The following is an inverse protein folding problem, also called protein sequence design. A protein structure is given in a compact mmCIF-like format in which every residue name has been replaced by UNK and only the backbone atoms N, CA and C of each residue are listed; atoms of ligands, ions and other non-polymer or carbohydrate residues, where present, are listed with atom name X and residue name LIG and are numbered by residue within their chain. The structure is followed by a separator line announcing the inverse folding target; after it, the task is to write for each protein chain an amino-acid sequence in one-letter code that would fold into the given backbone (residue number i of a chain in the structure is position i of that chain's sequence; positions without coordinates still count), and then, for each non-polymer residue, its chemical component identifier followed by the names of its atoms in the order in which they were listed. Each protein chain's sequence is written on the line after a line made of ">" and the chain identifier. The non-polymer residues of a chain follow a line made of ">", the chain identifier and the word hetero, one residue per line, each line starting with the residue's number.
data_IF_202385855221
#
_entry.id   IF_202385855221
#
_cell.length_a   1.000
_cell.length_b   1.000
_cell.length_c   1.000
_cell.angle_alpha   90.00
_cell.angle_beta   90.00
_cell.angle_gamma   90.00
#
_symmetry.space_group_name_H-M   'P 1'
#
loop_
_entity.id
_entity.type
_entity.pdbx_description
1 polymer ?
#
# COMPACT_ATOMS: atom_id res chain seq x y z
N UNK A 1 5.53 -16.94 -12.77
CA UNK A 1 4.39 -15.91 -13.09
C UNK A 1 5.08 -14.64 -14.25
N UNK A 2 3.62 -15.11 -14.99
CA UNK A 2 3.87 -14.11 -16.36
C UNK A 2 2.60 -13.12 -15.68
N UNK A 3 3.54 -11.42 -15.41
CA UNK A 3 2.88 -10.68 -15.26
C UNK A 3 2.71 -9.96 -16.57
N UNK A 4 1.49 -10.11 -17.22
CA UNK A 4 0.60 -9.20 -18.48
C UNK A 4 1.02 -7.74 -18.41
N UNK A 5 1.50 -6.99 -18.97
CA UNK A 5 1.53 -5.55 -19.29
C UNK A 5 0.85 -5.09 -20.33
N UNK A 6 -0.25 -4.45 -20.16
CA UNK A 6 -1.49 -4.15 -20.86
C UNK A 6 -1.22 -2.75 -20.27
N UNK A 7 -0.92 -1.64 -21.77
CA UNK A 7 -1.18 -0.48 -22.07
C UNK A 7 -2.31 -0.17 -22.83
N UNK A 8 -3.76 0.33 -22.16
CA UNK A 8 -4.62 0.51 -22.47
C UNK A 8 -4.43 1.95 -23.76
N UNK A 9 -3.93 1.44 -25.15
CA UNK A 9 -3.89 2.60 -26.12
C UNK A 9 -5.03 2.21 -27.11
N UNK A 10 -5.90 3.02 -27.80
CA UNK A 10 -7.14 2.43 -28.55
C UNK A 10 -5.91 2.04 -29.57
N UNK A 11 -6.20 0.59 -30.10
CA UNK A 11 -5.16 0.39 -31.27
C UNK A 11 -5.01 -1.23 -30.98
N UNK A 12 -5.35 -2.21 -32.19
CA UNK A 12 -5.20 -3.54 -31.71
C UNK A 12 -3.45 -4.12 -32.63
N UNK A 13 -3.21 -5.50 -32.02
CA UNK A 13 -2.64 -6.50 -32.94
C UNK A 13 -1.33 -6.83 -32.74
N UNK A 14 -1.16 -8.13 -32.30
CA UNK A 14 0.05 -8.74 -32.52
C UNK A 14 1.91 -8.36 -31.52
N UNK A 15 2.07 -9.02 -30.38
CA UNK A 15 3.09 -8.75 -29.96
C UNK A 15 4.18 -8.78 -30.88
N UNK A 16 4.78 -7.65 -30.88
CA UNK A 16 6.17 -6.78 -30.88
C UNK A 16 6.47 -6.20 -30.08
N UNK A 17 7.77 -6.62 -28.99
CA UNK A 17 7.71 -5.91 -28.81
C UNK A 17 8.12 -4.30 -28.91
N UNK A 18 7.25 -3.38 -27.88
CA UNK A 18 6.97 -2.04 -28.23
C UNK A 18 8.54 -1.19 -28.00
N UNK A 19 9.24 -0.44 -28.76
CA UNK A 19 9.87 0.38 -28.76
C UNK A 19 9.31 1.98 -28.04
N UNK A 20 10.66 1.92 -27.46
CA UNK A 20 10.35 3.48 -26.84
C UNK A 20 11.09 5.08 -27.86
N UNK A 21 11.22 5.83 -27.80
CA UNK A 21 11.93 6.97 -27.90
C UNK A 21 11.78 7.96 -27.14
N UNK A 22 12.88 8.71 -26.75
CA UNK A 22 12.68 9.87 -26.29
C UNK A 22 14.00 10.59 -27.29
N UNK A 23 13.89 12.07 -27.34
CA UNK A 23 14.26 13.06 -27.77
C UNK A 23 15.42 14.13 -26.96
N UNK A 24 16.32 14.68 -26.90
CA UNK A 24 17.41 15.79 -26.24
C UNK A 24 17.83 16.21 -27.29
N UNK A 25 18.00 17.65 -26.36
CA UNK A 25 19.24 18.67 -27.24
C UNK A 25 20.42 18.87 -26.47
N UNK A 26 21.30 18.19 -26.78
CA UNK A 26 22.45 17.97 -25.50
C UNK A 26 23.77 18.87 -26.39
N UNK A 27 24.28 19.87 -25.36
CA UNK A 27 25.68 20.32 -25.42
C UNK A 27 26.34 19.60 -25.18
N UNK A 28 27.46 19.56 -26.39
CA UNK A 28 28.74 18.24 -26.35
C UNK A 28 29.75 19.01 -25.75
N UNK A 29 29.78 20.11 -25.06
CA UNK A 29 31.01 20.79 -24.11
C UNK A 29 30.82 20.37 -23.08
N UNK A 30 29.35 20.66 -22.50
CA UNK A 30 29.23 21.00 -20.86
C UNK A 30 28.40 19.64 -20.78
N UNK A 31 27.45 19.13 -21.78
CA UNK A 31 27.42 17.81 -21.58
C UNK A 31 25.46 18.30 -20.60
N UNK A 32 25.16 19.60 -20.52
CA UNK A 32 23.65 19.78 -20.31
C UNK A 32 22.96 19.73 -21.17
N UNK A 33 21.61 19.31 -21.22
CA UNK A 33 20.50 18.73 -21.80
C UNK A 33 19.58 19.35 -21.30
N UNK A 34 18.42 19.54 -22.73
CA UNK A 34 16.88 20.03 -22.69
C UNK A 34 16.21 18.79 -23.45
N UNK A 35 15.50 18.38 -23.05
CA UNK A 35 14.53 17.75 -23.00
C UNK A 35 13.58 18.08 -23.96
N UNK A 36 13.44 17.52 -25.01
CA UNK A 36 12.64 18.05 -26.29
C UNK A 36 11.68 16.87 -26.51
N UNK A 37 11.86 15.81 -26.33
CA UNK A 37 10.33 14.77 -26.29
C UNK A 37 10.76 13.58 -24.73
N UNK A 38 9.65 13.66 -24.34
CA UNK A 38 9.81 12.30 -23.26
C UNK A 38 9.61 11.06 -23.86
N UNK A 39 10.05 9.80 -22.97
CA UNK A 39 9.55 8.80 -23.32
C UNK A 39 8.78 8.12 -23.37
N UNK A 40 8.11 7.91 -24.69
CA UNK A 40 6.78 7.28 -25.16
C UNK A 40 6.46 6.20 -25.95
N UNK A 41 5.87 5.87 -26.39
CA UNK A 41 6.05 4.31 -27.62
C UNK A 41 6.09 5.07 -28.35
N UNK A 42 7.04 4.78 -29.77
CA UNK A 42 7.19 4.98 -31.04
C UNK A 42 7.14 3.55 -31.77
N UNK A 43 7.53 3.76 -32.80
CA UNK A 43 7.14 3.12 -34.25
C UNK A 43 8.21 1.97 -33.89
N UNK A 44 8.28 0.74 -34.12
CA UNK A 44 9.22 -0.25 -34.26
C UNK A 44 9.95 0.05 -34.70
N UNK A 45 11.38 0.20 -34.81
CA UNK A 45 12.89 0.27 -35.22
C UNK A 45 13.23 -1.15 -35.70
N UNK A 46 13.51 -1.55 -36.83
CA UNK A 46 14.47 -2.63 -36.99
C UNK A 46 15.67 -2.70 -36.38
N UNK A 47 16.35 -1.60 -36.18
CA UNK A 47 17.76 -2.48 -35.24
C UNK A 47 17.49 -2.14 -33.87
N UNK A 48 16.57 -2.30 -33.15
CA UNK A 48 16.49 -2.76 -31.55
C UNK A 48 15.87 -3.78 -31.53
N UNK A 49 16.68 -4.70 -31.25
CA UNK A 49 16.33 -6.46 -31.79
C UNK A 49 16.39 -7.04 -30.33
N UNK A 50 16.44 -6.55 -29.17
CA UNK A 50 15.79 -6.85 -27.93
C UNK A 50 15.97 -5.87 -26.66
N UNK A 51 15.26 -6.14 -25.42
CA UNK A 51 14.31 -5.62 -24.44
C UNK A 51 15.88 -4.17 -24.23
N UNK A 52 16.83 -4.76 -23.89
CA UNK A 52 18.12 -4.48 -23.39
C UNK A 52 18.67 -3.34 -24.14
N UNK A 53 18.55 -3.72 -26.04
CA UNK A 53 19.03 -2.54 -26.86
C UNK A 53 18.58 -1.33 -26.92
N UNK A 54 19.29 -0.14 -27.38
CA UNK A 54 19.11 0.79 -27.74
C UNK A 54 19.89 1.22 -29.61
N UNK A 55 19.52 2.33 -29.97
CA UNK A 55 19.94 3.14 -30.97
C UNK A 55 20.13 4.55 -30.46
N UNK A 56 20.83 5.25 -31.46
CA UNK A 56 21.08 6.87 -30.98
C UNK A 56 21.06 7.38 -32.75
N UNK A 57 19.98 8.09 -32.70
CA UNK A 57 20.18 9.43 -33.61
C UNK A 57 20.22 10.50 -34.02
N UNK A 58 21.66 11.20 -33.80
CA UNK A 58 22.02 11.97 -34.26
C UNK A 58 22.43 13.12 -34.63
N UNK A 59 21.74 14.24 -34.59
CA UNK A 59 21.38 15.14 -35.59
C UNK A 59 21.95 16.51 -35.14
N UNK A 60 23.22 17.18 -36.04
CA UNK A 60 23.52 18.68 -35.29
C UNK A 60 22.44 19.84 -35.48
N UNK A 61 22.62 20.38 -34.76
CA UNK A 61 22.00 21.90 -34.64
C UNK A 61 21.82 22.56 -35.95
N UNK A 62 20.98 22.86 -36.30
CA UNK A 62 21.34 23.88 -38.09
C UNK A 62 20.20 24.91 -38.04
N UNK A 63 19.85 24.63 -36.91
CA UNK A 63 18.48 26.10 -36.55
C UNK A 63 19.05 27.23 -35.94
N UNK A 64 18.94 28.24 -36.13
CA UNK A 64 19.29 29.90 -34.98
C UNK A 64 18.36 29.42 -33.82
N UNK A 65 19.36 29.91 -32.79
CA UNK A 65 18.92 29.98 -31.51
C UNK A 65 17.59 30.49 -31.30
N UNK A 66 16.69 29.91 -30.75
CA UNK A 66 15.31 31.19 -30.57
C UNK A 66 15.46 31.52 -29.07
N UNK A 67 14.47 32.58 -28.37
CA UNK A 67 14.43 32.76 -26.83
C UNK A 67 14.00 32.39 -25.75
N UNK A 68 13.06 31.10 -26.48
CA UNK A 68 12.60 30.12 -25.66
C UNK A 68 13.61 28.77 -25.32
N UNK A 69 14.84 28.95 -25.80
CA UNK A 69 15.90 27.74 -25.85
C UNK A 69 16.14 27.38 -25.10
N UNK A 70 16.12 26.67 -23.71
CA UNK A 70 16.90 26.36 -22.79
C UNK A 70 18.54 26.60 -22.18
N UNK A 71 19.28 25.92 -23.35
CA UNK A 71 20.09 26.49 -23.35
C UNK A 71 21.19 27.20 -24.67
N UNK A 72 20.18 28.80 -24.37
CA UNK A 72 20.63 29.37 -25.68
C UNK A 72 21.84 30.03 -25.33
N UNK A 73 22.44 29.55 -23.68
CA UNK A 73 23.60 30.40 -23.67
C UNK A 73 24.56 29.74 -23.85
N UNK A 74 24.87 28.59 -24.46
CA UNK A 74 25.97 27.61 -25.66
C UNK A 74 25.98 27.54 -26.84
N UNK A 75 27.14 27.62 -27.44
CA UNK A 75 27.71 28.13 -28.51
C UNK A 75 26.23 26.87 -29.40
N UNK A 76 25.64 27.23 -30.76
CA UNK A 76 25.17 27.01 -31.69
C UNK A 76 25.93 25.36 -32.43
N UNK A 77 26.90 25.60 -32.58
CA UNK A 77 27.83 24.76 -33.24
C UNK A 77 28.27 23.10 -32.39
N UNK A 78 28.10 23.36 -31.37
CA UNK A 78 28.40 22.34 -30.34
C UNK A 78 26.68 21.63 -30.07
N UNK A 79 25.88 22.06 -30.13
CA UNK A 79 24.72 21.30 -29.74
C UNK A 79 24.35 20.55 -30.44
N UNK A 80 23.84 19.42 -30.36
CA UNK A 80 23.14 18.19 -31.28
C UNK A 80 21.93 17.11 -30.97
N UNK A 81 20.81 17.40 -31.53
CA UNK A 81 19.34 16.49 -30.85
C UNK A 81 20.16 14.90 -31.35
N UNK A 82 19.42 13.99 -30.11
CA UNK A 82 19.95 12.93 -29.94
C UNK A 82 18.52 12.77 -29.45
N UNK A 83 17.93 11.88 -30.86
CA UNK A 83 16.89 10.38 -30.28
C UNK A 83 17.46 9.75 -29.80
N UNK A 84 17.00 8.82 -28.66
CA UNK A 84 17.11 7.71 -27.99
C UNK A 84 15.97 6.27 -28.61
N UNK A 85 16.15 5.51 -29.09
CA UNK A 85 15.03 4.29 -29.43
C UNK A 85 15.59 3.29 -28.74
N UNK A 86 14.89 2.83 -28.03
CA UNK A 86 15.11 1.59 -26.99
C UNK A 86 14.14 0.42 -26.99
N UNK A 87 14.36 -0.66 -26.59
CA UNK A 87 13.64 -1.95 -26.32
C UNK A 87 12.93 -2.17 -25.79
N UNK A 88 13.24 -0.85 -24.30
CA UNK A 88 12.48 -0.97 -23.62
C UNK A 88 12.74 0.37 -22.87
N UNK A 89 11.73 0.94 -21.50
CA UNK A 89 11.88 2.52 -20.93
C UNK A 89 13.45 2.07 -20.32
N UNK A 90 13.90 1.63 -19.92
CA UNK A 90 15.21 1.28 -18.85
C UNK A 90 16.29 1.23 -19.84
N UNK A 91 16.44 0.84 -20.88
CA UNK A 91 17.20 1.11 -22.15
C UNK A 91 17.24 2.37 -22.44
N UNK A 92 16.56 3.38 -22.58
CA UNK A 92 16.45 4.69 -22.98
C UNK A 92 16.43 5.53 -22.15
N UNK A 93 16.14 5.19 -20.79
CA UNK A 93 16.89 6.13 -19.79
C UNK A 93 17.76 5.92 -19.19
N UNK A 94 18.31 4.42 -19.30
CA UNK A 94 20.08 4.49 -18.62
C UNK A 94 20.97 4.80 -20.03
N UNK A 95 20.46 5.34 -21.17
CA UNK A 95 21.28 6.30 -22.07
C UNK A 95 20.81 7.37 -21.82
N UNK A 96 20.05 7.90 -21.55
CA UNK A 96 19.22 9.65 -20.85
C UNK A 96 20.41 9.90 -20.16
N UNK A 97 20.36 9.03 -18.98
CA UNK A 97 21.32 8.92 -17.83
C UNK A 97 22.55 9.12 -18.19
N UNK A 98 23.39 8.76 -18.92
CA UNK A 98 24.82 8.92 -19.59
C UNK A 98 25.09 9.89 -20.52
N UNK A 99 24.08 10.03 -21.84
CA UNK A 99 24.05 11.35 -22.03
C UNK A 99 23.95 13.04 -21.51
N UNK A 100 23.01 12.90 -20.26
CA UNK A 100 22.50 13.89 -19.48
C UNK A 100 23.26 13.60 -17.64
N UNK A 101 24.53 13.58 -17.59
CA UNK A 101 24.83 12.78 -16.40
C UNK A 101 24.17 14.28 -15.34
N UNK A 102 24.16 14.90 -15.77
CA UNK A 102 23.26 16.11 -14.88
C UNK A 102 21.43 16.94 -14.58
N UNK A 103 21.15 15.54 -15.57
CA UNK A 103 20.04 15.51 -16.12
C UNK A 103 19.56 16.72 -17.06
N UNK A 104 18.40 16.39 -18.05
CA UNK A 104 17.57 16.94 -18.63
C UNK A 104 16.90 18.35 -18.31
N UNK A 105 16.89 19.83 -18.76
CA UNK A 105 15.75 20.69 -18.74
C UNK A 105 14.92 20.52 -19.21
N UNK A 106 13.34 20.46 -18.89
CA UNK A 106 12.10 20.92 -19.60
C UNK A 106 11.33 21.82 -19.69
N UNK A 107 10.89 22.91 -20.37
CA UNK A 107 10.04 24.07 -20.78
C UNK A 107 8.53 23.42 -20.05
N UNK A 108 8.45 24.39 -18.78
CA UNK A 108 7.11 24.41 -18.02
C UNK A 108 5.87 25.06 -19.00
N UNK A 109 4.88 24.59 -19.31
CA UNK A 109 3.79 25.13 -20.37
C UNK A 109 3.11 25.57 -18.81
N UNK A 110 3.20 27.19 -18.92
CA UNK A 110 2.52 27.99 -17.85
C UNK A 110 1.91 29.09 -19.00
N UNK A 111 0.48 28.74 -19.06
CA UNK A 111 -0.24 30.08 -19.30
C UNK A 111 -0.12 31.00 -18.07
N UNK A 112 0.48 31.58 -17.69
CA UNK A 112 0.76 32.68 -16.75
C UNK A 112 2.00 33.65 -16.36
N UNK A 113 1.65 34.86 -17.09
CA UNK A 113 2.57 35.79 -16.25
C UNK A 113 2.83 35.31 -14.86
N UNK A 114 4.48 35.57 -14.39
CA UNK A 114 4.95 36.61 -13.30
C UNK A 114 6.09 35.32 -12.81
N UNK A 115 6.91 35.95 -12.09
CA UNK A 115 8.10 35.35 -11.98
C UNK A 115 8.83 34.11 -11.90
N UNK A 116 10.03 33.83 -12.37
CA UNK A 116 10.97 32.80 -12.22
C UNK A 116 11.81 32.78 -11.08
N UNK A 117 11.45 31.83 -10.42
CA UNK A 117 12.29 31.79 -9.31
C UNK A 117 12.75 29.96 -9.88
N UNK A 118 13.54 30.20 -10.12
CA UNK A 118 15.15 28.53 -10.24
C UNK A 118 14.61 27.32 -9.70
N UNK A 119 14.26 26.46 -9.59
CA UNK A 119 14.26 25.09 -9.02
C UNK A 119 14.48 24.24 -9.75
N UNK A 120 15.03 23.80 -9.81
CA UNK A 120 15.75 22.27 -10.62
C UNK A 120 14.86 20.97 -10.29
N UNK A 121 14.19 20.70 -11.08
CA UNK A 121 13.07 19.68 -11.85
C UNK A 121 13.66 18.57 -12.44
N UNK A 122 15.20 17.94 -11.78
CA UNK A 122 15.23 16.65 -12.03
C UNK A 122 15.13 15.43 -10.78
N UNK A 123 13.98 15.43 -10.19
CA UNK A 123 13.65 14.28 -9.48
C UNK A 123 12.28 13.55 -9.34
N UNK A 124 11.87 14.10 -10.87
CA UNK A 124 10.53 13.03 -11.03
C UNK A 124 10.21 13.05 -12.73
N UNK A 125 11.46 12.32 -12.99
CA UNK A 125 11.30 11.41 -14.89
C UNK A 125 11.70 10.30 -15.01
N UNK A 126 11.28 9.36 -13.64
CA UNK A 126 10.56 8.35 -14.19
C UNK A 126 9.54 8.85 -14.54
N UNK A 127 8.82 8.21 -15.86
CA UNK A 127 7.12 8.50 -16.00
C UNK A 127 6.86 7.70 -15.09
N UNK A 128 5.69 8.76 -14.59
CA UNK A 128 4.64 7.71 -13.52
C UNK A 128 3.97 6.65 -13.79
N UNK A 129 4.56 6.20 -15.56
CA UNK A 129 4.11 4.76 -16.08
C UNK A 129 4.85 3.93 -15.66
N UNK A 130 6.07 3.96 -15.56
CA UNK A 130 7.19 3.52 -15.02
C UNK A 130 7.44 2.74 -13.95
N UNK A 131 7.22 4.16 -13.13
CA UNK A 131 6.84 4.14 -11.59
C UNK A 131 5.27 2.93 -11.46
N UNK A 132 4.38 3.57 -12.12
CA UNK A 132 3.63 2.59 -11.44
C UNK A 132 3.51 1.01 -12.06
N UNK A 133 4.62 0.73 -13.10
CA UNK A 133 4.48 -1.19 -13.32
C UNK A 133 6.10 -1.58 -12.55
N UNK A 134 6.73 -0.80 -11.68
CA UNK A 134 7.60 -1.08 -11.14
C UNK A 134 6.98 -1.42 -9.59
N UNK A 135 5.96 -0.56 -9.24
CA UNK A 135 5.22 -0.58 -8.10
C UNK A 135 4.24 -1.89 -8.27
N UNK A 136 3.65 -1.94 -9.09
CA UNK A 136 2.91 -3.38 -9.59
C UNK A 136 3.80 -4.84 -10.09
N UNK A 137 5.13 -4.57 -9.51
CA UNK A 137 6.02 -5.69 -9.76
C UNK A 137 6.45 -5.85 -8.21
N UNK A 138 6.68 -4.71 -7.72
CA UNK A 138 6.99 -5.08 -6.50
C UNK A 138 6.42 -5.22 -5.43
N UNK A 139 4.55 -4.98 -5.71
CA UNK A 139 3.56 -5.76 -4.75
C UNK A 139 3.02 -6.94 -5.39
N UNK A 140 3.25 -7.14 -7.00
CA UNK A 140 2.94 -8.81 -7.08
C UNK A 140 4.06 -9.44 -6.59
N UNK A 141 5.39 -9.10 -6.74
CA UNK A 141 6.24 -9.82 -6.17
C UNK A 141 6.47 -10.19 -4.25
N UNK A 142 5.79 -8.83 -3.77
CA UNK A 142 5.59 -9.59 -2.40
C UNK A 142 4.49 -10.29 -1.46
N UNK A 143 3.60 -9.90 -2.91
CA UNK A 143 2.01 -10.52 -2.27
C UNK A 143 2.36 -12.52 -2.60
N UNK A 144 3.19 -12.68 -3.62
CA UNK A 144 3.60 -14.08 -3.90
C UNK A 144 4.53 -14.98 -3.95
N UNK A 145 5.82 -14.21 -3.32
CA UNK A 145 6.75 -14.54 -3.22
C UNK A 145 6.91 -15.22 -1.52
N UNK A 146 5.96 -14.00 -1.04
CA UNK A 146 6.29 -13.88 0.59
C UNK A 146 5.02 -15.16 1.47
N UNK A 147 5.44 -15.70 2.70
CA UNK A 147 4.17 -16.44 3.40
C UNK A 147 2.66 -15.91 3.09
N UNK A 148 2.12 -15.12 2.49
CA UNK A 148 1.00 -14.69 2.35
C UNK A 148 0.17 -15.54 1.75
N UNK A 149 0.57 -15.53 0.53
CA UNK A 149 0.11 -16.49 -1.09
C UNK A 149 0.72 -17.26 -2.19
N UNK A 150 2.00 -17.24 -1.26
CA UNK A 150 2.80 -17.94 -2.20
C UNK A 150 2.20 -19.29 -2.71
N UNK A 151 1.10 -19.92 -1.91
CA UNK A 151 0.84 -21.48 -2.16
C UNK A 151 -0.46 -21.29 -3.27
N UNK A 152 -0.80 -20.50 -3.26
CA UNK A 152 -1.95 -20.35 -4.34
C UNK A 152 -1.42 -19.30 -5.09
N UNK A 153 0.09 -18.91 -5.63
CA UNK A 153 0.46 -18.40 -6.54
C UNK A 153 0.26 -19.31 -7.98
N UNK A 154 0.20 -20.85 -8.34
CA UNK A 154 -0.03 -21.28 -9.79
C UNK A 154 -1.37 -21.28 -9.98
N UNK A 155 -2.51 -20.73 -9.20
CA UNK A 155 -3.76 -20.64 -9.29
C UNK A 155 -3.76 -18.93 -10.23
N UNK A 156 -3.20 -18.14 -10.16
CA UNK A 156 -2.98 -16.58 -10.86
C UNK A 156 -2.69 -16.03 -12.63
N UNK A 157 -3.17 -15.44 -12.96
CA UNK A 157 -2.45 -14.81 -13.70
C UNK A 157 -2.69 -12.83 -12.89
N UNK A 158 -1.78 -12.28 -12.97
CA UNK A 158 -1.50 -10.87 -12.72
C UNK A 158 -1.88 -9.94 -14.30
N UNK A 159 -2.23 -8.58 -14.10
CA UNK A 159 -2.24 -7.89 -14.92
C UNK A 159 -2.30 -6.52 -14.16
N UNK A 160 -1.38 -6.07 -15.17
CA UNK A 160 -1.21 -4.13 -14.76
C UNK A 160 -1.36 -3.90 -15.42
N UNK A 161 -2.84 -3.11 -15.60
CA UNK A 161 -3.48 -2.03 -16.35
C UNK A 161 -2.95 -0.84 -16.37
N UNK A 162 -2.30 0.00 -16.63
CA UNK A 162 -2.26 1.28 -16.69
C UNK A 162 -3.14 2.69 -17.29
N UNK A 163 -3.91 3.29 -16.70
CA UNK A 163 -4.93 4.17 -16.75
C UNK A 163 -4.48 5.51 -17.05
N UNK A 164 -3.53 5.95 -17.97
CA UNK A 164 -3.42 7.34 -17.40
C UNK A 164 -4.09 8.66 -16.85
N UNK A 165 -3.28 9.59 -15.61
CA UNK A 165 -4.16 10.58 -14.99
C UNK A 165 -3.27 11.72 -15.68
N UNK A 166 -4.25 13.11 -15.73
CA UNK A 166 -3.71 14.37 -15.81
C UNK A 166 -3.29 15.32 -14.47
N UNK A 167 -3.48 14.80 -13.12
CA UNK A 167 -3.19 15.14 -12.17
C UNK A 167 -1.98 13.43 -11.37
N UNK A 168 -0.97 14.18 -10.88
CA UNK A 168 -0.12 12.80 -10.23
C UNK A 168 -1.06 13.03 -8.77
N UNK A 169 -0.67 11.48 -7.57
CA UNK A 169 -1.19 11.67 -6.44
C UNK A 169 -2.66 11.29 -6.38
N UNK A 170 -3.22 11.29 -5.17
CA UNK A 170 -4.85 10.66 -4.59
C UNK A 170 -5.31 12.33 -4.08
N UNK A 171 -6.38 12.33 -3.81
CA UNK A 171 -7.29 13.43 -3.38
C UNK A 171 -7.40 13.29 -1.79
N UNK A 172 -7.78 14.55 -1.48
CA UNK A 172 -7.71 14.58 -0.07
C UNK A 172 -9.03 15.74 0.68
N UNK A 173 -9.65 15.41 1.80
CA UNK A 173 -10.74 16.36 2.22
C UNK A 173 -11.68 16.16 1.38
N UNK A 174 -12.49 15.52 0.96
CA UNK A 174 -13.27 14.63 0.03
C UNK A 174 -13.65 15.30 -1.28
N UNK A 175 -12.53 15.68 -1.96
CA UNK A 175 -11.80 16.16 -2.80
C UNK A 175 -10.49 15.64 -4.17
N UNK A 176 -11.52 14.79 -4.67
CA UNK A 176 -10.91 14.02 -5.68
C UNK A 176 -9.82 14.53 -6.66
N UNK A 177 -8.47 14.57 -6.57
CA UNK A 177 -7.41 15.03 -8.00
C UNK A 177 -8.26 14.37 -9.42
N UNK A 178 -8.17 15.34 -10.63
CA UNK A 178 -8.37 14.96 -12.15
C UNK A 178 -7.38 13.53 -11.98
N UNK A 179 -8.02 12.49 -11.78
CA UNK A 179 -7.08 11.22 -12.05
C UNK A 179 -7.78 9.96 -13.25
N UNK A 180 -7.51 9.00 -13.12
CA UNK A 180 -8.14 8.49 -14.05
C UNK A 180 -9.34 7.47 -13.43
N UNK A 181 -9.33 7.22 -12.15
CA UNK A 181 -10.48 6.68 -10.78
C UNK A 181 -10.69 7.92 -9.67
N UNK A 182 -10.08 8.80 -10.00
CA UNK A 182 -10.48 10.00 -8.85
C UNK A 182 -10.71 9.46 -7.43
N UNK A 183 -9.45 8.64 -7.23
CA UNK A 183 -9.41 8.43 -6.04
C UNK A 183 -8.73 9.02 -4.79
N UNK A 184 -9.69 8.85 -3.09
CA UNK A 184 -9.78 9.97 -2.63
C UNK A 184 -10.03 9.80 -0.71
N UNK A 185 -9.03 10.52 0.06
CA UNK A 185 -9.57 10.61 1.37
C UNK A 185 -10.34 11.58 1.54
N UNK A 186 -11.15 11.37 2.81
CA UNK A 186 -12.22 12.19 3.20
C UNK A 186 -11.90 13.48 4.26
N UNK A 187 -10.30 13.00 4.59
CA UNK A 187 -10.01 13.67 5.45
C UNK A 187 -8.71 13.55 5.79
N UNK A 188 -7.88 14.11 6.80
CA UNK A 188 -5.97 13.84 6.83
C UNK A 188 -5.77 12.24 7.10
N UNK A 189 -6.98 11.62 7.76
CA UNK A 189 -6.76 9.98 8.29
C UNK A 189 -5.97 9.82 7.30
N UNK A 190 -5.02 9.04 7.56
CA UNK A 190 -4.23 7.87 6.54
C UNK A 190 -4.97 6.10 7.30
N UNK A 191 -5.98 5.99 6.63
CA UNK A 191 -7.28 4.96 6.34
C UNK A 191 -8.26 4.52 5.21
N UNK A 192 -9.14 5.32 4.96
CA UNK A 192 -9.78 4.44 3.85
C UNK A 192 -9.60 5.41 2.25
N UNK A 193 -9.24 4.86 1.14
CA UNK A 193 -9.22 5.69 0.06
C UNK A 193 -10.42 5.20 -0.63
N UNK A 194 -10.77 5.65 -1.32
CA UNK A 194 -12.63 5.78 -1.48
C UNK A 194 -12.05 6.36 -3.45
N UNK A 195 -12.76 5.29 -4.10
CA UNK A 195 -13.38 5.64 -5.72
C UNK A 195 -13.98 6.38 -6.03
N UNK A 196 -14.45 7.47 -6.58
CA UNK A 196 -14.77 8.45 -7.43
C UNK A 196 -15.48 8.46 -8.55
N UNK A 197 -14.95 7.17 -9.20
CA UNK A 197 -15.21 6.67 -10.60
C UNK A 197 -15.63 5.25 -10.91
N UNK A 198 -16.05 4.43 -9.96
CA UNK A 198 -16.62 3.01 -9.89
C UNK A 198 -16.92 2.76 -10.85
N UNK A 199 -17.50 3.03 -11.83
CA UNK A 199 -18.32 2.58 -13.44
C UNK A 199 -17.37 2.83 -14.05
N UNK A 200 -16.56 3.26 -14.66
CA UNK A 200 -15.16 3.56 -15.09
C UNK A 200 -14.30 2.77 -14.98
N UNK A 201 -14.07 2.32 -13.54
CA UNK A 201 -13.19 1.22 -13.07
C UNK A 201 -13.72 -0.08 -13.72
N UNK A 202 -15.13 -0.44 -13.65
CA UNK A 202 -15.24 -1.64 -13.81
C UNK A 202 -15.43 -1.28 -15.51
N UNK A 203 -15.70 -0.65 -16.51
CA UNK A 203 -15.36 -0.98 -17.21
C UNK A 203 -13.92 -0.73 -18.33
N UNK A 204 -13.01 -0.60 -17.32
CA UNK A 204 -11.32 -0.48 -17.50
C UNK A 204 -10.86 -1.92 -17.16
N UNK A 205 -11.91 -2.59 -16.33
CA UNK A 205 -11.53 -4.26 -15.77
C UNK A 205 -12.04 -5.22 -16.97
N UNK A 206 -13.19 -4.66 -17.64
CA UNK A 206 -13.86 -5.49 -18.71
C UNK A 206 -12.62 -5.44 -19.88
N UNK A 207 -12.15 -4.50 -20.18
CA UNK A 207 -11.00 -4.32 -21.35
C UNK A 207 -10.07 -5.17 -21.54
N UNK A 208 -9.56 -6.02 -19.93
CA UNK A 208 -8.55 -6.79 -19.88
C UNK A 208 -9.01 -7.78 -20.46
N UNK A 209 -10.41 -8.44 -20.79
CA UNK A 209 -10.78 -9.35 -21.37
C UNK A 209 -11.65 -10.82 -20.44
N UNK A 210 -12.62 -11.31 -21.33
CA UNK A 210 -13.74 -12.01 -20.75
C UNK A 210 -13.12 -12.58 -19.75
N UNK A 211 -12.51 -13.45 -19.51
CA UNK A 211 -12.17 -14.40 -18.76
C UNK A 211 -10.67 -13.51 -17.69
N UNK A 212 -10.95 -12.14 -17.29
CA UNK A 212 -9.41 -11.85 -16.99
C UNK A 212 -10.35 -10.67 -15.63
N UNK A 213 -9.76 -10.26 -14.90
CA UNK A 213 -10.10 -9.28 -14.05
C UNK A 213 -11.12 -9.52 -12.79
N UNK A 214 -11.26 -10.74 -12.49
CA UNK A 214 -11.79 -11.47 -11.30
C UNK A 214 -11.60 -10.96 -10.04
N UNK A 215 -10.48 -10.41 -9.83
CA UNK A 215 -10.37 -9.52 -8.60
C UNK A 215 -10.11 -7.87 -8.47
N UNK A 216 -10.60 -7.18 -9.07
CA UNK A 216 -10.72 -5.54 -10.11
C UNK A 216 -9.82 -4.87 -8.63
N UNK A 217 -8.81 -4.86 -8.87
CA UNK A 217 -7.42 -4.15 -8.09
C UNK A 217 -7.71 -2.55 -8.38
N UNK A 218 -7.15 -1.50 -7.40
CA UNK A 218 -7.01 -0.22 -7.49
C UNK A 218 -5.88 0.36 -6.65
N UNK A 219 -4.69 0.66 -7.47
CA UNK A 219 -3.88 1.25 -6.45
C UNK A 219 -3.30 3.08 -6.47
N UNK A 220 -3.63 3.49 -5.49
CA UNK A 220 -3.35 4.86 -5.46
C UNK A 220 -2.01 5.66 -5.46
N UNK A 221 -1.45 6.47 -6.41
CA UNK A 221 -0.12 6.43 -6.50
C UNK A 221 0.03 7.50 -5.27
N UNK A 222 0.23 7.05 -3.88
CA UNK A 222 0.24 8.04 -3.01
C UNK A 222 1.20 7.10 -1.58
N UNK A 223 2.19 7.66 -0.97
CA UNK A 223 3.15 7.14 -0.18
C UNK A 223 2.72 6.33 1.22
N UNK A 224 1.70 6.92 1.38
CA UNK A 224 0.95 6.41 2.58
C UNK A 224 -0.42 5.78 2.46
N UNK A 225 -0.44 5.08 4.16
CA UNK A 225 -1.36 4.20 4.63
C UNK A 225 -3.02 4.41 3.96
N UNK A 226 -3.56 3.57 3.54
CA UNK A 226 -4.96 3.92 2.79
C UNK A 226 -5.23 2.39 2.36
N UNK A 227 -6.45 2.29 2.28
CA UNK A 227 -6.88 0.91 1.27
C UNK A 227 -8.59 1.01 1.64
N UNK A 228 -9.37 0.36 1.23
CA UNK A 228 -10.87 -0.37 1.43
C UNK A 228 -11.22 -1.50 0.96
N UNK A 229 -11.51 -2.28 1.33
CA UNK A 229 -11.85 -3.50 0.75
C UNK A 229 -13.77 -3.83 0.57
N UNK A 230 -14.31 -4.44 -0.60
CA UNK A 230 -15.10 -4.64 -1.31
C UNK A 230 -14.97 -5.07 -2.71
N UNK A 231 -16.13 -4.25 -3.52
CA UNK A 231 -15.77 -4.73 -4.97
C UNK A 231 -14.70 -4.43 -5.44
N UNK A 232 -13.82 -3.73 -5.31
CA UNK A 232 -12.64 -3.21 -5.57
C UNK A 232 -11.67 -3.10 -4.37
N UNK A 233 -10.63 -3.83 -4.33
CA UNK A 233 -9.73 -3.97 -3.54
C UNK A 233 -8.58 -2.90 -3.76
N UNK A 234 -8.69 -2.12 -2.83
CA UNK A 234 -7.85 -0.40 -3.03
C UNK A 234 -6.84 -0.51 -2.12
N UNK A 235 -5.68 -0.40 -2.50
CA UNK A 235 -4.38 0.12 -1.67
C UNK A 235 -3.47 1.57 -2.42
N UNK A 236 -2.66 1.74 -1.52
CA UNK A 236 -1.89 3.08 -2.08
C UNK A 236 -0.36 1.82 -2.53
N UNK A 237 0.33 2.57 -3.15
CA UNK A 237 1.47 2.34 -3.54
C UNK A 237 2.98 2.33 -3.02
N UNK A 238 2.31 3.15 -1.22
CA UNK A 238 3.05 2.96 -0.15
C UNK A 238 4.12 2.02 -0.18
N UNK A 239 5.41 2.28 -0.08
CA UNK A 239 6.57 0.91 0.31
C UNK A 239 6.56 0.26 2.17
N UNK A 240 5.62 1.48 2.73
CA UNK A 240 5.82 0.69 3.89
C UNK A 240 4.42 0.25 4.20
N UNK A 241 3.64 0.40 3.33
CA UNK A 241 1.92 -0.31 4.20
C UNK A 241 1.40 -0.65 3.32
N UNK A 242 1.49 -0.10 1.33
CA UNK A 242 0.60 -0.64 0.43
C UNK A 242 0.26 -2.08 0.20
N UNK A 243 1.25 -2.61 0.28
CA UNK A 243 1.48 -4.34 1.11
C UNK A 243 0.35 -5.06 1.97
N UNK A 244 0.66 -4.18 3.15
CA UNK A 244 0.12 -4.49 4.32
C UNK A 244 -1.41 -4.56 4.27
N UNK A 245 -1.74 -3.45 3.43
CA UNK A 245 -2.97 -3.19 3.47
C UNK A 245 -4.18 -3.99 2.04
N UNK A 246 -2.80 -3.86 1.01
CA UNK A 246 -3.52 -5.12 0.05
C UNK A 246 -4.14 -6.63 0.42
N UNK A 247 -2.98 -6.82 1.15
CA UNK A 247 -2.79 -8.38 1.45
C UNK A 247 -3.87 -8.81 2.29
N UNK A 248 -4.39 -7.60 3.28
CA UNK A 248 -5.61 -7.83 3.94
C UNK A 248 -6.92 -7.58 3.51
N UNK A 249 -7.24 -7.13 2.58
CA UNK A 249 -8.17 -6.48 1.54
C UNK A 249 -8.36 -7.49 0.50
N UNK A 250 -6.99 -8.18 -0.08
CA UNK A 250 -7.19 -9.18 -1.05
C UNK A 250 -7.82 -10.66 -0.46
N UNK A 251 -7.38 -11.07 0.97
CA UNK A 251 -7.82 -11.84 1.77
C UNK A 251 -9.00 -11.91 1.85
N UNK A 252 -10.06 -10.96 1.81
CA UNK A 252 -11.57 -10.67 2.09
C UNK A 252 -12.16 -10.84 0.40
N UNK A 253 -11.29 -10.64 -0.60
CA UNK A 253 -11.95 -10.86 -1.68
C UNK A 253 -11.49 -12.46 -2.02
N UNK A 254 -10.42 -13.21 -1.86
CA UNK A 254 -10.23 -14.51 -2.05
C UNK A 254 -10.85 -15.56 -1.26
N UNK A 255 -10.76 -15.71 0.15
CA UNK A 255 -11.34 -15.99 1.14
C UNK A 255 -13.39 -15.41 1.37
N UNK A 256 -14.13 -16.15 2.34
CA UNK A 256 -15.41 -16.16 2.90
C UNK A 256 -14.72 -15.73 3.81
N UNK A 257 -14.36 -14.82 4.42
CA UNK A 257 -13.58 -14.43 6.10
C UNK A 257 -13.94 -13.37 6.31
N UNK A 258 -13.96 -13.08 7.51
CA UNK A 258 -14.29 -11.71 8.09
C UNK A 258 -13.41 -10.89 8.93
N UNK A 259 -13.43 -9.70 9.64
CA UNK A 259 -12.64 -9.10 10.40
C UNK A 259 -12.17 -9.62 11.53
N UNK A 260 -10.81 -10.01 12.08
CA UNK A 260 -10.79 -10.88 13.13
C UNK A 260 -9.59 -9.81 14.47
N UNK A 261 -9.89 -8.19 13.84
CA UNK A 261 -9.61 -7.15 15.04
C UNK A 261 -10.51 -6.47 15.43
N UNK A 262 -10.37 -5.75 16.39
CA UNK A 262 -11.48 -4.98 16.82
C UNK A 262 -11.60 -3.83 16.54
N UNK A 263 -13.12 -3.51 16.38
CA UNK A 263 -13.59 -2.01 15.96
C UNK A 263 -13.83 -2.18 14.28
N UNK A 264 -13.64 -3.33 13.92
CA UNK A 264 -14.87 -3.40 12.15
C UNK A 264 -16.04 -3.78 11.68
N UNK A 265 -16.13 -3.94 11.37
CA UNK A 265 -17.92 -4.12 10.53
C UNK A 265 -18.14 -5.11 10.68
N UNK A 266 -17.61 -6.26 9.91
CA UNK A 266 -17.90 -7.29 9.17
C UNK A 266 -17.04 -8.43 9.78
N UNK A 267 -18.15 -9.09 11.06
CA UNK A 267 -17.58 -10.69 11.73
C UNK A 267 -18.23 -11.64 11.01
N UNK A 268 -17.79 -11.98 10.05
CA UNK A 268 -18.65 -13.39 9.03
C UNK A 268 -17.48 -14.21 8.91
N UNK A 269 -18.26 -15.52 8.06
CA UNK A 269 -17.14 -16.53 7.44
C UNK A 269 -16.88 -17.09 8.23
N UNK A 270 -15.71 -17.58 7.86
CA UNK A 270 -14.85 -19.10 7.98
C UNK A 270 -14.20 -18.74 9.33
N UNK A 271 -14.24 -17.35 9.72
CA UNK A 271 -13.00 -17.12 11.16
C UNK A 271 -13.82 -16.59 11.68
N UNK A 272 -15.16 -16.06 11.84
CA UNK A 272 -16.32 -15.98 12.95
C UNK A 272 -16.87 -16.79 13.70
N UNK A 273 -17.59 -16.50 14.96
CA UNK A 273 -18.39 -16.81 15.29
C UNK A 273 -19.22 -16.16 15.89
N UNK A 274 -20.37 -16.56 16.58
CA UNK A 274 -21.20 -15.73 17.75
C UNK A 274 -21.24 -16.25 18.65
N UNK A 275 -20.78 -17.43 18.48
CA UNK A 275 -20.97 -18.84 19.98
C UNK A 275 -20.08 -19.41 19.69
N UNK A 276 -19.26 -20.06 20.41
CA UNK A 276 -18.16 -20.80 20.81
C UNK A 276 -18.72 -22.49 20.85
N UNK A 277 -19.87 -22.85 20.48
CA UNK A 277 -20.73 -23.63 20.45
C UNK A 277 -21.19 -23.87 18.97
N UNK A 278 -21.05 -22.96 18.05
CA UNK A 278 -21.29 -23.15 16.45
C UNK A 278 -20.38 -22.36 15.66
N UNK A 279 -18.93 -23.10 16.13
CA UNK A 279 -17.63 -21.90 15.37
C UNK A 279 -17.37 -22.82 14.05
N UNK A 280 -17.14 -22.61 12.49
CA UNK A 280 -17.27 -23.04 11.58
C UNK A 280 -15.82 -23.80 11.52
N UNK A 281 -14.43 -23.83 11.98
CA UNK A 281 -13.19 -24.23 12.26
C UNK A 281 -13.21 -25.03 13.53
N UNK A 282 -14.23 -26.20 14.07
CA UNK A 282 -13.93 -27.01 15.29
C UNK A 282 -12.80 -27.59 14.79
N UNK A 283 -13.33 -28.31 13.61
CA UNK A 283 -11.77 -29.28 13.08
C UNK A 283 -10.39 -28.80 13.33
N UNK A 284 -10.53 -27.78 13.82
CA UNK A 284 -8.78 -27.01 13.34
C UNK A 284 -8.32 -26.82 14.99
N UNK A 285 -9.71 -26.85 15.70
CA UNK A 285 -9.01 -26.50 17.46
C UNK A 285 -7.23 -27.49 17.35
N UNK A 286 -6.94 -26.59 18.07
CA UNK A 286 -5.24 -27.44 18.71
C UNK A 286 -5.84 -28.38 19.83
N UNK A 287 -6.82 -28.34 20.98
CA UNK A 287 -7.54 -29.17 22.03
C UNK A 287 -9.29 -29.37 21.31
N UNK A 288 -9.05 -30.22 20.32
CA UNK A 288 -10.99 -30.32 20.55
C UNK A 288 -11.87 -31.00 21.63
N UNK A 289 -10.97 -31.15 22.71
CA UNK A 289 -11.97 -31.54 24.02
C UNK A 289 -11.84 -30.54 24.56
N UNK A 290 -11.80 -29.18 24.80
CA UNK A 290 -11.60 -28.56 25.39
C UNK A 290 -12.31 -26.86 24.99
N UNK A 291 -13.53 -26.83 24.71
CA UNK A 291 -14.70 -25.77 24.52
C UNK A 291 -14.86 -24.86 25.48
N UNK A 292 -13.49 -24.14 25.26
CA UNK A 292 -13.78 -22.69 26.70
C UNK A 292 -13.70 -21.53 25.60
N UNK A 293 -13.75 -20.48 26.09
CA UNK A 293 -13.06 -19.51 25.61
C UNK A 293 -11.81 -18.82 26.35
N UNK A 294 -11.10 -17.88 25.30
CA UNK A 294 -9.79 -17.81 25.88
C UNK A 294 -10.05 -16.46 26.43
N UNK A 295 -9.89 -16.45 27.70
CA UNK A 295 -10.66 -15.47 28.80
C UNK A 295 -9.77 -14.03 28.84
N UNK A 296 -10.41 -13.02 27.72
CA UNK A 296 -9.96 -11.79 27.93
C UNK A 296 -11.06 -10.58 28.29
N UNK A 297 -10.59 -9.22 28.21
CA UNK A 297 -11.40 -8.23 28.39
C UNK A 297 -10.71 -7.13 27.65
N UNK A 298 -11.37 -6.25 26.87
CA UNK A 298 -11.26 -5.34 25.88
C UNK A 298 -11.43 -3.77 26.90
N UNK A 299 -10.75 -3.46 27.33
CA UNK A 299 -10.82 -1.83 28.36
C UNK A 299 -10.84 -0.59 27.80
N UNK A 300 -9.96 -1.06 26.04
CA UNK A 300 -10.33 0.36 25.67
C UNK A 300 -10.40 -0.44 24.38
N UNK A 301 -11.20 0.71 23.23
CA UNK A 301 -11.20 0.53 21.46
C UNK A 301 -11.88 1.66 20.89
N UNK A 302 -11.30 2.21 20.40
CA UNK A 302 -11.50 3.43 19.70
C UNK A 302 -10.28 3.85 18.43
N UNK A 303 -11.18 4.38 17.08
CA UNK A 303 -10.58 4.94 15.66
C UNK A 303 -11.20 6.08 16.46
N UNK A 304 -9.81 6.96 16.62
CA UNK A 304 -9.35 8.09 17.88
C UNK A 304 -9.71 9.03 16.55
N UNK A 305 -8.65 9.09 15.35
CA UNK A 305 -8.19 10.28 14.47
C UNK A 305 -8.27 11.67 14.91
N UNK A 306 -7.06 11.58 15.88
CA UNK A 306 -6.75 12.62 17.05
C UNK A 306 -5.57 13.30 16.31
N UNK A 307 -5.63 14.98 16.16
CA UNK A 307 -4.46 15.46 15.55
C UNK A 307 -3.71 16.15 17.27
N UNK A 308 -2.79 15.96 17.15
CA UNK A 308 -2.14 15.86 18.58
C UNK A 308 -0.98 16.79 18.62
N UNK A 309 -1.42 18.12 17.27
CA UNK A 309 -1.08 19.25 17.48
C UNK A 309 -2.06 19.87 18.30
N UNK A 310 -3.27 19.12 18.67
CA UNK A 310 -3.95 20.11 19.42
C UNK A 310 -3.90 20.21 21.11
N UNK A 311 -2.43 19.04 21.46
CA UNK A 311 -2.49 18.94 23.03
C UNK A 311 -2.59 17.54 23.24
N UNK A 312 -2.11 16.89 24.51
CA UNK A 312 -2.41 15.67 24.78
C UNK A 312 -3.46 14.77 24.71
N UNK A 313 -3.35 13.59 24.60
CA UNK A 313 -4.98 12.73 24.46
C UNK A 313 -4.60 11.97 25.35
N UNK A 314 -5.90 11.67 26.38
CA UNK A 314 -5.97 11.20 27.81
C UNK A 314 -7.08 9.76 27.09
N UNK A 315 -5.98 8.60 27.42
CA UNK A 315 -6.85 7.37 27.23
C UNK A 315 -7.52 7.10 28.80
N UNK A 316 -8.96 7.40 28.78
CA UNK A 316 -9.16 6.86 30.46
C UNK A 316 -9.74 5.45 30.46
N UNK A 317 -9.49 4.17 31.42
CA UNK A 317 -9.89 3.25 31.55
C UNK A 317 -10.07 1.98 32.86
N UNK A 318 -10.64 1.45 33.46
CA UNK A 318 -10.62 0.73 34.51
C UNK A 318 -10.67 -0.35 34.65
N UNK A 319 -9.51 -0.88 35.51
CA UNK A 319 -9.54 -2.57 35.61
C UNK A 319 -10.13 -3.09 36.52
N UNK A 320 -10.35 -4.16 37.26
CA UNK A 320 -10.70 -4.96 38.47
C UNK A 320 -9.55 -5.30 38.62
N UNK A 321 -8.61 -5.58 38.81
CA UNK A 321 -7.26 -6.17 38.79
C UNK A 321 -7.69 -7.61 38.97
N UNK A 322 -8.86 -8.60 38.22
CA UNK A 322 -8.59 -9.96 38.18
C UNK A 322 -7.43 -10.59 37.39
N UNK A 323 -7.04 -9.95 36.54
CA UNK A 323 -6.76 -10.45 34.90
C UNK A 323 -4.71 -10.10 34.96
N UNK A 324 -4.13 -11.36 34.98
CA UNK A 324 -2.45 -11.38 34.79
C UNK A 324 -1.88 -10.74 34.15
N UNK A 325 -2.09 -10.37 32.97
CA UNK A 325 -1.60 -9.50 31.77
C UNK A 325 -1.99 -8.83 30.81
N UNK A 326 -1.33 -7.91 30.39
CA UNK A 326 -1.94 -6.92 29.37
C UNK A 326 -1.32 -6.47 28.47
N UNK A 327 -2.09 -5.98 27.00
CA UNK A 327 -1.67 -5.62 26.18
C UNK A 327 -2.36 -3.82 25.75
N UNK A 328 -1.59 -3.51 25.14
CA UNK A 328 -1.62 -1.91 24.96
C UNK A 328 -1.67 -1.65 23.33
N UNK A 329 -2.31 -1.66 22.53
CA UNK A 329 -1.70 -0.92 20.79
C UNK A 329 -1.86 0.80 20.64
N UNK A 330 -1.41 1.07 20.34
CA UNK A 330 -1.76 2.14 19.39
C UNK A 330 -1.05 2.07 18.26
N UNK A 331 -2.18 2.96 16.91
CA UNK A 331 -1.32 3.53 15.92
C UNK A 331 -0.88 4.82 15.48
N UNK A 332 -0.12 5.29 15.03
CA UNK A 332 0.27 6.96 14.83
C UNK A 332 0.91 7.14 13.34
N UNK A 333 0.23 7.77 12.92
CA UNK A 333 0.62 8.63 11.81
C UNK A 333 1.78 10.19 11.83
N UNK A 334 2.61 10.39 10.99
CA UNK A 334 3.13 11.70 11.13
C UNK A 334 4.71 11.45 12.50
N UNK A 335 4.71 10.61 12.99
CA UNK A 335 5.90 10.50 14.49
C UNK A 335 7.56 9.85 13.52
N UNK A 336 7.22 10.25 12.93
CA UNK A 336 9.15 9.89 12.03
C UNK A 336 10.62 9.75 12.74
N UNK A 337 10.04 10.43 13.99
CA UNK A 337 11.64 10.94 15.02
C UNK A 337 11.12 10.44 16.10
N UNK A 338 12.42 10.41 17.31
CA UNK A 338 12.41 9.97 18.54
C UNK A 338 12.07 10.92 19.40
N UNK A 339 11.40 12.47 19.31
CA UNK A 339 10.76 13.43 20.02
C UNK A 339 9.87 13.39 19.50
N UNK A 340 9.26 12.64 18.15
CA UNK A 340 7.75 13.05 18.24
C UNK A 340 6.69 12.44 19.14
N UNK A 341 7.16 11.59 20.28
CA UNK A 341 5.72 11.12 21.15
C UNK A 341 6.24 10.45 22.44
N UNK A 342 5.70 11.29 23.69
CA UNK A 342 5.88 10.94 24.63
C UNK A 342 4.68 10.10 25.73
N UNK A 343 4.67 8.69 25.84
CA UNK A 343 3.59 8.08 26.06
C UNK A 343 3.92 7.74 27.67
N UNK A 344 2.48 7.87 28.36
CA UNK A 344 2.90 7.69 29.76
C UNK A 344 1.59 6.80 30.45
N UNK A 345 2.00 5.68 30.95
CA UNK A 345 0.55 4.88 31.52
C UNK A 345 0.87 5.39 33.28
N UNK A 346 -0.36 5.77 33.99
CA UNK A 346 -0.52 6.64 35.13
C UNK A 346 0.90 7.12 35.39
N UNK A 347 1.42 8.00 34.99
CA UNK A 347 2.27 9.23 34.79
C UNK A 347 3.87 8.47 33.98
N UNK A 348 4.26 7.27 34.48
CA UNK A 348 5.39 6.00 34.56
C UNK A 348 5.33 6.16 32.98
N UNK A 349 6.75 6.52 32.35
CA UNK A 349 6.62 6.47 30.63
C UNK A 349 6.92 4.81 30.49
N UNK A 350 5.98 4.74 29.31
CA UNK A 350 6.23 3.42 28.22
C UNK A 350 7.04 3.80 27.52
N UNK A 351 8.53 2.71 27.25
CA UNK A 351 8.97 2.78 26.55
C UNK A 351 8.84 2.67 24.51
N UNK A 352 9.03 4.05 23.95
CA UNK A 352 8.76 4.08 22.47
C UNK A 352 10.04 4.84 22.20
N UNK A 353 10.07 4.17 20.80
CA UNK A 353 11.03 4.42 19.39
C UNK A 353 10.29 4.61 18.14
N UNK A 354 10.35 5.48 17.23
CA UNK A 354 10.40 5.82 16.02
C UNK A 354 10.44 4.75 15.42
N UNK A 355 9.28 4.36 14.12
CA UNK A 355 10.05 3.79 12.52
C UNK A 355 10.98 4.35 12.03
N UNK A 356 11.01 5.81 11.99
CA UNK A 356 11.71 6.33 11.25
C UNK A 356 11.02 6.77 10.17
N UNK A 357 9.42 6.51 10.44
CA UNK A 357 8.74 6.79 9.22
C UNK A 357 6.68 7.50 9.25
N UNK A 358 6.96 8.51 8.59
CA UNK A 358 5.77 9.36 8.51
C UNK A 358 4.30 8.75 8.79
N UNK A 359 4.58 7.63 7.30
CA UNK A 359 3.34 6.18 7.72
C UNK A 359 2.82 6.49 8.80
N UNK A 360 1.55 5.58 8.91
CA UNK A 360 0.36 5.15 10.04
C UNK A 360 1.57 3.89 10.28
N UNK A 361 1.60 4.05 11.92
CA UNK A 361 2.54 3.04 12.05
C UNK A 361 2.09 2.96 13.25
N UNK A 362 1.91 1.17 13.69
CA UNK A 362 1.51 0.32 14.97
C UNK A 362 2.78 -0.02 15.60
N UNK A 363 2.35 0.57 17.58
CA UNK A 363 2.91 0.01 18.55
C UNK A 363 2.39 -0.29 19.28
N UNK A 364 3.50 -1.42 20.06
CA UNK A 364 2.36 -2.23 21.33
C UNK A 364 3.28 -2.26 22.89
N UNK A 365 2.53 -2.63 23.83
CA UNK A 365 3.54 -2.92 24.95
C UNK A 365 2.53 -3.51 25.62
N UNK A 366 3.40 -5.09 26.24
CA UNK A 366 2.71 -5.93 26.96
C UNK A 366 3.18 -6.16 28.31
N UNK A 367 2.41 -6.84 29.28
CA UNK A 367 2.91 -7.38 30.48
C UNK A 367 2.44 -8.88 30.23
N UNK A 368 3.40 -9.40 30.42
CA UNK A 368 3.37 -11.25 30.46
C UNK A 368 3.41 -11.61 31.79
N UNK A 369 3.36 -11.17 32.49
CA UNK A 369 3.31 -11.35 34.33
C UNK A 369 2.68 -10.67 34.86
N UNK A 370 2.07 -9.68 34.69
CA UNK A 370 1.28 -8.59 35.56
C UNK A 370 0.28 -7.91 35.33
N UNK A 371 -1.04 -7.61 35.23
CA UNK A 371 -2.43 -7.90 34.95
C UNK A 371 -2.26 -5.87 35.47
N UNK A 372 -3.13 -4.91 34.88
CA UNK A 372 -3.10 -3.92 35.79
C UNK A 372 -3.64 -3.66 37.59
N UNK A 373 -3.54 -2.82 38.18
CA UNK A 373 -3.92 -2.84 39.36
C UNK A 373 -5.83 -2.51 39.42
N UNK A 374 -6.62 -3.13 40.38
CA UNK A 374 -7.41 -2.60 40.49
C UNK A 374 -7.78 -1.21 40.74
N UNK A 375 -8.79 -0.58 39.27
CA UNK A 375 -8.80 1.25 40.06
C UNK A 375 -8.86 1.51 38.65
N UNK A 376 -8.37 3.25 38.47
CA UNK A 376 -8.58 3.92 37.16
C UNK A 376 -7.21 4.04 36.76
N UNK A 377 -6.75 4.16 35.36
CA UNK A 377 -5.65 4.02 34.74
C UNK A 377 -6.05 4.71 33.77
N UNK A 378 -4.86 6.25 33.52
CA UNK A 378 -4.94 6.94 32.32
C UNK A 378 -3.64 6.78 31.55
N UNK A 379 -3.91 6.37 29.85
CA UNK A 379 -2.85 6.21 29.31
C UNK A 379 -2.82 7.81 28.71
N UNK A 380 -1.70 8.58 28.51
CA UNK A 380 -1.53 9.90 28.33
C UNK A 380 -0.54 9.57 27.13
N UNK A 381 -0.69 10.12 25.64
CA UNK A 381 -0.23 10.50 24.52
C UNK A 381 0.15 11.96 24.22
N UNK A 382 1.33 12.45 24.14
CA UNK A 382 1.81 13.96 23.84
C UNK A 382 2.84 13.80 22.84
N UNK A 383 2.36 14.62 21.93
CA UNK A 383 3.15 14.88 20.87
C UNK A 383 4.09 15.90 21.37
N UNK A 384 5.43 15.68 20.48
CA UNK A 384 6.80 16.58 20.66
C UNK A 384 7.66 16.56 19.34
N UNK A 385 8.49 17.09 19.24
CA UNK A 385 8.82 17.43 18.31
C UNK A 385 8.54 18.75 16.93
N UNK A 386 8.82 18.70 15.74
CA UNK A 386 8.70 19.52 15.02
C UNK A 386 6.29 19.28 14.27
N UNK A 387 5.92 19.93 13.75
CA UNK A 387 4.87 19.68 13.54
C UNK A 387 4.84 20.44 11.85
N UNK A 388 6.06 20.71 11.31
CA UNK A 388 5.95 21.04 10.18
C UNK A 388 6.02 19.78 9.14
N UNK A 389 5.24 19.24 8.44
CA UNK A 389 5.07 18.16 7.93
C UNK A 389 3.75 17.98 7.31
N UNK A 390 3.36 17.67 6.25
CA UNK A 390 2.11 17.81 5.49
C UNK A 390 1.40 16.89 5.73
N UNK A 391 1.97 15.55 6.60
CA UNK A 391 1.00 14.09 6.94
C UNK A 391 1.11 14.87 8.49
N UNK A 392 0.00 15.19 9.29
CA UNK A 392 0.24 15.59 10.46
C UNK A 392 0.25 14.39 12.14
N UNK A 393 0.70 14.56 13.06
CA UNK A 393 0.86 13.83 14.26
C UNK A 393 -0.48 13.40 14.47
N UNK A 394 -1.08 12.39 14.08
CA UNK A 394 -2.11 11.91 13.82
C UNK A 394 -2.32 10.39 15.28
N UNK A 395 -2.59 10.83 16.50
CA UNK A 395 -3.16 9.68 16.93
C UNK A 395 -4.84 9.08 16.09
N UNK A 396 -4.00 7.76 16.25
CA UNK A 396 -5.30 6.88 14.31
C UNK A 396 -6.32 6.11 15.24
N UNK A 397 -5.64 5.23 16.17
CA UNK A 397 -6.34 4.46 16.77
C UNK A 397 -5.92 3.51 18.52
N UNK A 398 -6.52 3.49 19.32
CA UNK A 398 -6.01 2.74 20.22
C UNK A 398 -6.68 1.53 21.15
N UNK A 399 -6.20 0.41 21.40
CA UNK A 399 -6.32 -1.16 21.84
C UNK A 399 -5.76 -1.18 22.85
N UNK A 400 -6.72 -1.39 24.20
CA UNK A 400 -6.21 -1.90 25.52
C UNK A 400 -7.03 -3.16 26.16
N UNK A 401 -5.97 -4.34 26.25
CA UNK A 401 -6.35 -5.47 27.14
C UNK A 401 -6.06 -5.90 28.33
N UNK A 402 -6.68 -6.67 28.49
CA UNK A 402 -6.52 -7.35 29.45
C UNK A 402 -6.73 -8.95 29.50
N UNK A 403 -5.44 -9.85 29.90
CA UNK A 403 -5.88 -11.43 29.84
C UNK A 403 -5.68 -12.09 30.97
N UNK A 404 -6.55 -13.40 30.92
CA UNK A 404 -6.19 -14.48 31.70
C UNK A 404 -4.59 -14.44 32.04
N UNK A 405 -4.45 -15.52 32.71
CA UNK A 405 -3.26 -16.78 32.53
C UNK A 405 -2.91 -17.73 31.24
N UNK A 406 -1.57 -17.90 31.42
CA UNK A 406 -1.60 -18.56 29.76
C UNK A 406 -2.38 -20.41 29.76
N UNK A 407 -2.78 -21.11 31.03
CA UNK A 407 -3.70 -21.54 31.42
C UNK A 407 -5.51 -21.26 30.64
N UNK A 408 -5.28 -20.14 30.82
CA UNK A 408 -6.80 -19.85 30.36
C UNK A 408 -6.77 -18.60 29.35
N UNK A 409 -5.97 -18.26 28.89
CA UNK A 409 -6.09 -17.47 27.69
C UNK A 409 -4.05 -17.79 26.49
N UNK A 410 -4.07 -18.64 25.55
CA UNK A 410 -3.21 -18.65 25.37
C UNK A 410 -2.41 -17.25 24.30
N UNK A 411 -1.64 -16.93 25.02
CA UNK A 411 -0.86 -15.27 24.14
C UNK A 411 0.17 -15.59 23.74
N UNK A 412 1.03 -16.48 24.18
CA UNK A 412 2.15 -16.65 23.61
C UNK A 412 2.64 -18.26 22.41
N UNK A 413 0.98 -18.83 22.65
CA UNK A 413 1.04 -19.63 21.80
C UNK A 413 0.69 -18.93 20.15
N UNK A 414 1.30 -18.64 19.37
CA UNK A 414 0.52 -18.12 18.34
C UNK A 414 -0.16 -19.52 17.75
N UNK A 415 0.42 -20.27 17.42
CA UNK A 415 -0.19 -21.85 16.40
C UNK A 415 -1.43 -22.50 17.50
N UNK A 416 -1.96 -21.65 18.31
CA UNK A 416 -2.98 -22.16 19.09
C UNK A 416 -4.35 -21.62 18.67
N UNK A 417 -5.28 -22.64 18.15
CA UNK A 417 -6.68 -22.33 17.44
C UNK A 417 -7.60 -22.89 18.59
N UNK A 418 -8.56 -21.58 19.10
CA UNK A 418 -9.45 -21.26 19.67
C UNK A 418 -10.47 -20.77 19.48
N UNK A 419 -10.81 -20.09 21.08
CA UNK A 419 -11.83 -19.61 20.52
C UNK A 419 -11.60 -17.96 21.45
N UNK A 420 -10.84 -17.06 20.55
CA UNK A 420 -10.71 -15.83 21.44
C UNK A 420 -11.94 -14.57 21.08
N UNK A 421 -12.21 -13.80 21.99
CA UNK A 421 -13.13 -13.09 21.87
C UNK A 421 -12.79 -11.59 21.17
N UNK A 422 -13.60 -11.41 20.48
CA UNK A 422 -13.42 -10.22 19.47
C UNK A 422 -14.80 -9.14 19.63
N UNK A 423 -14.38 -7.51 19.60
CA UNK A 423 -15.86 -6.83 19.53
C UNK A 423 -15.95 -5.97 18.41
N UNK A 424 -17.02 -5.98 17.74
CA UNK A 424 -16.99 -5.07 16.58
C UNK A 424 -17.04 -3.66 17.23
N UNK A 425 -17.24 -2.49 16.17
CA UNK A 425 -17.65 -1.46 16.43
C UNK A 425 -18.79 -1.09 17.84
N UNK A 426 -19.70 -1.67 17.66
CA UNK A 426 -20.97 -1.79 18.38
C UNK A 426 -20.88 -2.30 19.51
N UNK A 427 -19.61 -2.64 19.77
CA UNK A 427 -19.22 -3.67 20.97
C UNK A 427 -19.75 -5.12 21.11
N UNK A 428 -20.55 -5.72 20.12
CA UNK A 428 -21.25 -6.66 20.12
C UNK A 428 -19.71 -7.92 20.05
N UNK A 429 -20.16 -9.02 20.98
CA UNK A 429 -18.67 -10.01 20.68
C UNK A 429 -19.13 -10.79 19.87
N UNK A 430 -17.68 -11.38 19.53
CA UNK A 430 -17.74 -12.74 18.51
C UNK A 430 -16.83 -13.21 18.63
N UNK A 431 -16.53 -14.62 18.10
CA UNK A 431 -15.15 -15.36 18.73
C UNK A 431 -14.28 -15.73 17.35
N UNK A 432 -12.75 -15.06 17.09
CA UNK A 432 -12.20 -15.77 16.13
C UNK A 432 -11.00 -17.15 16.58
N UNK A 433 -10.71 -17.51 15.60
CA UNK A 433 -10.12 -18.62 15.44
C UNK A 433 -7.93 -18.82 16.42
N UNK A 434 -7.41 -17.61 16.03
CA UNK A 434 -6.61 -17.45 16.47
C UNK A 434 -6.12 -16.06 16.98
N UNK A 435 -5.36 -15.91 17.97
CA UNK A 435 -4.98 -14.22 19.03
C UNK A 435 -4.34 -13.61 17.78
N UNK A 436 -3.18 -13.52 17.31
CA UNK A 436 -1.95 -12.79 16.45
C UNK A 436 -1.83 -13.18 15.25
N UNK A 437 -1.65 -14.33 15.17
CA UNK A 437 -1.12 -15.08 13.84
C UNK A 437 -1.58 -14.59 12.40
N UNK A 438 -3.06 -14.86 12.67
CA UNK A 438 -4.07 -14.11 11.42
C UNK A 438 -3.92 -12.92 10.86
N UNK A 439 -3.32 -12.59 9.74
CA UNK A 439 -3.33 -11.53 8.66
C UNK A 439 -4.92 -10.77 9.32
N UNK A 440 -5.54 -11.64 9.31
CA UNK A 440 -7.06 -10.63 9.20
C UNK A 440 -7.54 -9.96 10.69
N UNK A 441 -6.25 -10.54 11.38
CA UNK A 441 -6.77 -9.89 13.01
C UNK A 441 -5.39 -8.73 13.19
N UNK A 442 -3.85 -9.24 12.86
CA UNK A 442 -2.52 -8.58 12.68
C UNK A 442 -2.18 -8.59 11.40
N UNK A 443 -2.63 -7.08 11.02
CA UNK A 443 -2.57 -6.76 10.03
C UNK A 443 -0.67 -6.85 9.53
N UNK A 444 0.08 -6.58 10.66
CA UNK A 444 1.54 -6.94 10.25
C UNK A 444 2.14 -8.03 10.10
N UNK A 445 1.55 -9.12 10.17
CA UNK A 445 1.53 -10.60 10.38
C UNK A 445 1.56 -11.03 8.70
N UNK A 446 2.47 -11.75 7.86
CA UNK A 446 2.10 -11.85 6.29
C UNK A 446 1.33 -13.18 6.36
N UNK A 447 0.54 -14.51 7.61
CA UNK A 447 0.60 -14.83 7.53
C UNK A 447 -1.48 -15.07 7.75
N UNK A 448 -2.04 -16.60 7.06
CA UNK A 448 -3.68 -16.48 7.33
C UNK A 448 -3.67 -17.52 8.48
N UNK A 449 -4.28 -17.64 9.36
CA UNK A 449 -4.52 -18.63 10.02
C UNK A 449 -5.27 -19.86 9.71
N UNK A 450 -5.10 -21.25 9.94
CA UNK A 450 -5.32 -22.66 9.32
C UNK A 450 -6.99 -22.43 8.62
N UNK A 451 -7.90 -21.86 9.30
CA UNK A 451 -9.26 -21.73 9.06
C UNK A 451 -9.66 -21.08 7.89
N UNK A 452 -8.85 -19.95 7.86
CA UNK A 452 -8.54 -18.89 6.40
C UNK A 452 -7.69 -19.06 5.35
N UNK A 453 -7.01 -20.08 5.63
CA UNK A 453 -6.12 -20.61 4.41
C UNK A 453 -6.95 -21.41 4.05
N UNK A 454 -7.67 -22.68 4.93
CA UNK A 454 -8.31 -23.88 3.96
C UNK A 454 -9.71 -23.10 3.46
N UNK A 455 -10.37 -21.76 3.84
CA UNK A 455 -11.55 -21.44 3.19
C UNK A 455 -10.97 -20.85 1.80
N UNK A 456 -9.84 -19.93 1.59
CA UNK A 456 -9.36 -19.85 0.65
C UNK A 456 -8.76 -20.71 -0.39
N UNK A 457 -8.53 -21.98 -0.25
CA UNK A 457 -8.24 -23.21 -0.91
C UNK A 457 -9.51 -23.49 -1.39
N UNK A 458 -10.98 -23.56 -0.32
CA UNK A 458 -12.02 -23.95 -0.83
C UNK A 458 -12.46 -23.06 -1.58
N UNK A 459 -12.39 -22.15 -1.76
CA UNK A 459 -13.02 -20.73 -2.64
C UNK A 459 -12.42 -20.78 -3.90
N UNK A 460 -11.18 -20.90 -3.92
CA UNK A 460 -10.71 -20.92 -4.94
C UNK A 460 -10.58 -22.66 -6.18
N UNK A 461 -11.05 -23.56 -4.87
CA UNK A 461 -10.91 -25.03 -6.13
C UNK A 461 -12.45 -24.83 -6.68
N UNK A 462 -13.18 -24.24 -6.17
CA UNK A 462 -14.62 -23.71 -6.90
C UNK A 462 -14.75 -23.12 -8.22
N UNK A 463 -13.63 -22.19 -8.30
CA UNK A 463 -12.86 -21.58 -9.73
C UNK A 463 -12.18 -22.43 -11.22
N UNK A 464 -11.72 -23.37 -10.55
CA UNK A 464 -10.59 -24.31 -11.08
C UNK A 464 -11.36 -25.32 -11.64
N UNK A 465 -11.21 -25.75 -13.21
CA UNK A 465 -10.74 -26.98 -13.81
C UNK A 465 -9.91 -27.84 -14.11
N UNK A 466 -9.76 -29.25 -12.90
CA UNK A 466 -8.86 -29.99 -13.70
C UNK A 466 -8.98 -30.70 -14.83
N UNK A 467 -8.32 -30.43 -15.96
CA UNK A 467 -8.34 -31.09 -17.17
C UNK A 467 -7.86 -32.23 -16.98
N UNK A 468 -8.44 -33.46 -17.18
CA UNK A 468 -7.95 -34.90 -17.25
C UNK A 468 -7.06 -34.81 -18.45
N UNK A 469 -5.68 -34.74 -18.22
CA UNK A 469 -4.51 -34.84 -19.25
C UNK A 469 -4.45 -36.54 -18.67
N UNK A 470 -5.17 -37.17 -19.72
CA UNK A 470 -4.51 -38.76 -19.38
C UNK A 470 -3.31 -39.46 -19.03
N UNK A 471 -3.05 -39.48 -17.98
CA UNK A 471 -1.43 -39.94 -17.84
C UNK A 471 -0.98 -40.74 -18.89
#
# INVERSE_FOLDING_TARGET
>A
MKIFRSLLLVGATAAAFDTYSAKILVDTNTFECELIDSVHVAQLHRSVEHPDSFIELTTKRKSHLNDLDLLRNSEEGAQEFVEIIGGSVDAVLGQLAKRCPSGALRHKAVRSLESIAETTVIKKIASEAALFFNDMQRLTDEMFTGDTFTQYLPLFNVWAVHVPSVESGIGVGGKPRNTAFELFRDGTELRAVYPNKQQYARDVCKTVGEFACDFPSLIGNDAFYGGLGGEFVIATSSVTSGMVVLRHEMGHNFGKVGEEYDGGYVYTGANSATSINAAPWTHWLTNPDVIREEKAVQRFQKHIWYDLQKGSYQIKFKSNGAFKRWYIQLSVSGADTNDALSITLNGEPLPWTTKGVKDRSFYSWRSSDAGFSAGDHVLNITAGGSFDSPIIKQLCNAVIYEYAGEDEFKLDDNDHIGFYPTWDIKKRLSYRPDNEKCLMRNMTSPQFCAPCQENMWLQFLTRISLSKTSL
#
